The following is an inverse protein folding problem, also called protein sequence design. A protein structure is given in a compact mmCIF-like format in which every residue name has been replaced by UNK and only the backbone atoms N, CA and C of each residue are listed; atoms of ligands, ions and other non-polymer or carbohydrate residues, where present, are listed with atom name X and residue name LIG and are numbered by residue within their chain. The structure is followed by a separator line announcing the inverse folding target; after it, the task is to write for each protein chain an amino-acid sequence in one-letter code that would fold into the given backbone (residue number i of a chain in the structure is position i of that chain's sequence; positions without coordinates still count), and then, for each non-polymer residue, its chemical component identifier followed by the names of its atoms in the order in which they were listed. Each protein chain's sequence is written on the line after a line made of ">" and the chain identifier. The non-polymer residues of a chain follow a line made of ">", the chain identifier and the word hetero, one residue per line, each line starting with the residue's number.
data_IF_969433674955
#
_entry.id   IF_969433674955
#
_cell.length_a   1.000
_cell.length_b   1.000
_cell.length_c   1.000
_cell.angle_alpha   90.00
_cell.angle_beta   90.00
_cell.angle_gamma   90.00
#
_symmetry.space_group_name_H-M   'P 1'
#
loop_
_entity.id
_entity.type
_entity.pdbx_description
1 polymer ?
#
# COMPACT_ATOMS: atom_id res chain seq x y z
N UNK A 1 -7.64 7.36 -4.11
CA UNK A 1 -6.88 6.09 -4.39
C UNK A 1 -7.79 4.77 -3.87
N UNK A 2 -7.51 4.73 -1.99
CA UNK A 2 -7.47 3.74 -1.68
C UNK A 2 -8.74 3.04 -1.01
N UNK A 3 -10.14 4.35 -1.12
CA UNK A 3 -10.84 4.47 -0.97
C UNK A 3 -11.95 3.16 -0.92
N UNK A 4 -11.51 2.62 -2.50
CA UNK A 4 -12.27 1.26 -2.97
C UNK A 4 -11.72 0.02 -2.93
N UNK A 5 -10.38 -0.14 -2.36
CA UNK A 5 -9.80 -1.11 -2.76
C UNK A 5 -10.19 -2.49 -1.63
N UNK A 6 -11.30 -2.18 -1.26
CA UNK A 6 -11.53 -3.10 -0.18
C UNK A 6 -13.25 -3.73 -0.39
N UNK A 7 -13.72 -3.27 -1.60
CA UNK A 7 -15.22 -3.00 -2.28
C UNK A 7 -15.68 -4.41 -3.18
N UNK A 8 -14.69 -4.69 -4.15
CA UNK A 8 -15.07 -5.54 -4.93
C UNK A 8 -14.81 -7.44 -5.11
N UNK A 9 -13.64 -7.69 -4.63
CA UNK A 9 -12.93 -8.73 -4.37
C UNK A 9 -13.53 -9.97 -3.17
N UNK A 10 -14.30 -9.53 -2.44
CA UNK A 10 -13.96 -10.53 -0.80
C UNK A 10 -13.16 -9.85 0.05
N UNK A 11 -11.87 -9.11 0.08
CA UNK A 11 -11.71 -8.33 0.79
C UNK A 11 -12.05 -6.92 2.05
N UNK A 12 -11.52 -7.10 2.99
CA UNK A 12 -12.05 -5.78 3.94
C UNK A 12 -10.66 -5.22 4.41
N UNK A 13 -11.56 -3.81 4.95
CA UNK A 13 -9.73 -3.25 5.17
C UNK A 13 -9.48 -3.28 7.00
N UNK A 14 -8.85 -4.07 6.90
CA UNK A 14 -7.90 -4.64 8.23
C UNK A 14 -7.05 -3.81 8.84
N UNK A 15 -6.62 -2.52 8.06
CA UNK A 15 -5.89 -1.87 8.99
C UNK A 15 -6.51 -0.18 8.14
N UNK A 16 -7.09 1.17 8.94
CA UNK A 16 -7.98 2.02 7.88
C UNK A 16 -7.22 3.05 7.24
N UNK A 17 -6.69 3.33 5.99
CA UNK A 17 -5.82 4.57 5.63
C UNK A 17 -4.84 5.01 6.00
N UNK A 18 -3.96 5.00 6.26
CA UNK A 18 -3.38 6.45 6.65
C UNK A 18 -1.85 7.06 6.02
N UNK A 19 -1.58 8.47 5.77
CA UNK A 19 -0.94 9.47 5.23
C UNK A 19 0.10 9.25 5.69
N UNK A 20 1.40 9.08 5.16
CA UNK A 20 2.57 9.30 5.26
C UNK A 20 3.22 10.54 4.36
N UNK A 21 4.38 11.13 4.83
CA UNK A 21 5.18 11.78 4.01
C UNK A 21 6.66 11.69 4.22
N UNK A 22 7.21 10.75 3.94
CA UNK A 22 8.42 10.38 3.79
C UNK A 22 9.74 11.39 3.54
N UNK A 23 10.60 11.42 4.50
CA UNK A 23 11.58 12.83 4.42
C UNK A 23 12.17 12.58 3.05
N UNK A 24 12.14 14.01 2.77
CA UNK A 24 12.73 14.47 1.49
C UNK A 24 11.89 14.51 0.15
N UNK A 25 10.32 14.12 0.71
CA UNK A 25 9.09 14.22 -0.63
C UNK A 25 8.69 14.98 -0.50
N UNK A 26 8.05 15.87 -1.16
CA UNK A 26 6.56 16.83 -1.26
C UNK A 26 4.96 15.89 -2.05
N UNK A 27 5.69 14.61 -2.07
CA UNK A 27 4.76 13.33 -2.13
C UNK A 27 3.69 12.70 -0.88
N UNK A 28 2.47 12.93 -1.48
CA UNK A 28 1.88 12.22 0.12
C UNK A 28 1.50 10.66 -0.63
N UNK A 29 1.90 9.91 0.47
CA UNK A 29 1.81 8.19 0.27
C UNK A 29 0.92 8.21 1.15
N UNK A 30 -0.39 7.42 0.35
CA UNK A 30 -1.62 6.82 1.83
C UNK A 30 -1.26 5.46 1.02
N UNK A 31 -1.29 4.77 2.99
CA UNK A 31 -1.30 3.35 3.05
C UNK A 31 -2.15 2.81 3.71
N UNK A 32 -2.62 1.57 3.54
CA UNK A 32 -3.34 0.67 4.21
C UNK A 32 -2.87 -0.58 4.39
N UNK A 33 -3.88 -1.73 5.00
CA UNK A 33 -3.74 -2.93 5.33
C UNK A 33 -5.48 -3.89 4.71
N UNK A 34 -5.51 -4.25 3.60
CA UNK A 34 -6.61 -4.98 3.45
C UNK A 34 -6.42 -6.82 3.79
N UNK A 35 -7.42 -7.22 4.07
CA UNK A 35 -7.66 -9.02 4.32
C UNK A 35 -8.71 -9.36 3.50
N UNK A 36 -8.30 -10.88 2.76
CA UNK A 36 -8.98 -11.71 2.34
C UNK A 36 -9.37 -12.76 3.19
N UNK A 37 -10.71 -12.80 4.13
CA UNK A 37 -10.84 -13.87 4.76
C UNK A 37 -11.99 -14.91 4.04
N UNK A 38 -11.90 -16.01 3.92
CA UNK A 38 -12.05 -17.27 3.51
C UNK A 38 -11.93 -18.39 4.51
N UNK A 39 -13.22 -19.26 4.43
CA UNK A 39 -13.09 -20.75 5.08
C UNK A 39 -11.71 -21.01 5.66
N UNK A 40 -10.89 -21.05 5.11
CA UNK A 40 -9.30 -21.92 4.90
C UNK A 40 -8.52 -20.87 5.36
N UNK A 41 -8.36 -19.74 5.08
CA UNK A 41 -7.04 -19.08 5.33
C UNK A 41 -7.65 -17.46 5.67
N UNK A 42 -6.80 -17.37 6.25
CA UNK A 42 -6.97 -15.58 6.28
C UNK A 42 -5.80 -14.84 6.02
N UNK A 43 -5.74 -14.04 4.77
CA UNK A 43 -4.43 -13.17 3.93
C UNK A 43 -4.62 -12.10 4.36
N UNK A 44 -3.54 -11.10 4.83
CA UNK A 44 -3.11 -10.03 4.65
C UNK A 44 -2.74 -8.97 3.36
N UNK A 45 -3.08 -8.31 3.02
CA UNK A 45 -1.98 -7.44 1.60
C UNK A 45 -1.90 -6.04 2.19
N UNK A 46 -0.56 -5.55 2.67
CA UNK A 46 -0.17 -3.64 2.51
C UNK A 46 -0.36 -3.84 1.08
N UNK A 47 -0.77 -2.46 1.37
CA UNK A 47 -0.99 -1.29 0.13
C UNK A 47 -0.34 -0.36 0.43
N UNK A 48 0.01 0.79 -0.85
CA UNK A 48 0.72 1.61 -0.46
C UNK A 48 -0.07 2.57 -1.83
N UNK A 49 0.10 4.23 -1.85
CA UNK A 49 -0.63 4.54 -3.00
C UNK A 49 -0.31 5.88 -3.00
N UNK A 50 0.24 6.62 -4.55
CA UNK A 50 0.80 7.86 -4.75
C UNK A 50 0.12 8.37 -5.37
N UNK A 51 -0.70 9.44 -5.70
CA UNK A 51 -0.78 10.61 -6.88
C UNK A 51 -0.23 11.97 -6.82
N UNK A 52 0.40 12.12 -7.56
CA UNK A 52 0.93 13.74 -7.64
C UNK A 52 0.65 14.63 -8.87
N UNK A 53 -0.80 14.10 -9.29
CA UNK A 53 -1.10 15.10 -10.13
C UNK A 53 -1.31 14.45 -11.77
N UNK A 54 0.33 13.99 -11.89
CA UNK A 54 0.69 13.74 -13.22
C UNK A 54 0.89 11.92 -13.29
N UNK A 55 1.30 11.47 -12.41
CA UNK A 55 1.00 10.14 -11.87
C UNK A 55 0.74 9.17 -10.66
N UNK A 56 -0.26 8.54 -10.97
CA UNK A 56 -0.72 7.94 -9.58
C UNK A 56 -0.32 6.02 -9.62
N UNK A 57 0.31 5.69 -9.14
CA UNK A 57 0.23 4.30 -8.85
C UNK A 57 -0.17 3.54 -7.26
N UNK A 58 -0.63 2.07 -7.59
CA UNK A 58 -0.80 1.25 -6.37
C UNK A 58 0.33 0.26 -6.14
N UNK A 59 0.78 0.04 -5.11
CA UNK A 59 1.91 -1.00 -4.50
C UNK A 59 1.06 -1.60 -3.83
N UNK A 60 1.05 -3.06 -4.27
CA UNK A 60 0.40 -4.18 -2.80
C UNK A 60 1.78 -4.88 -2.87
N UNK A 61 2.05 -5.61 -1.47
CA UNK A 61 2.87 -6.08 -1.31
C UNK A 61 2.55 -7.37 -1.02
N UNK A 62 2.75 -8.55 -1.65
CA UNK A 62 2.92 -10.05 -1.18
C UNK A 62 3.92 -10.78 -1.36
N UNK A 63 3.79 -10.61 0.55
CA UNK A 63 5.23 -11.42 1.15
C UNK A 63 4.22 -12.40 2.28
N UNK A 64 4.61 -13.84 1.65
CA UNK A 64 4.05 -14.50 2.81
C UNK A 64 4.54 -14.89 4.20
N UNK A 65 5.28 -14.37 4.32
CA UNK A 65 6.04 -14.08 5.96
C UNK A 65 4.71 -12.97 6.65
N UNK A 66 4.61 -11.76 5.64
CA UNK A 66 3.81 -10.41 6.11
C UNK A 66 2.39 -10.95 5.63
N UNK A 67 2.14 -11.69 5.01
CA UNK A 67 0.51 -12.02 4.60
C UNK A 67 -0.16 -13.37 5.13
N UNK A 68 0.50 -14.16 6.59
CA UNK A 68 -0.03 -14.57 7.18
C UNK A 68 0.11 -13.63 8.50
N UNK A 69 0.53 -12.61 8.86
CA UNK A 69 0.81 -12.09 10.21
C UNK A 69 -0.11 -11.39 10.60
N UNK A 70 -0.10 -10.74 11.55
CA UNK A 70 -1.11 -9.43 11.90
C UNK A 70 -1.23 -8.38 11.28
N UNK A 71 -2.08 -7.71 10.80
CA UNK A 71 -2.24 -6.24 10.25
C UNK A 71 -1.83 -5.48 11.13
N UNK A 72 -1.73 -5.71 12.56
CA UNK A 72 -1.38 -4.29 13.28
C UNK A 72 0.43 -4.90 13.73
N UNK A 73 1.23 -5.48 12.86
CA UNK A 73 2.41 -5.55 13.10
C UNK A 73 3.05 -5.15 11.71
N UNK A 74 2.42 -4.47 10.73
CA UNK A 74 2.68 -4.22 9.53
C UNK A 74 3.46 -2.63 9.20
N UNK A 75 4.54 -2.48 8.68
CA UNK A 75 5.36 -1.89 9.06
C UNK A 75 4.80 -0.91 7.64
N UNK A 76 3.76 0.03 7.65
CA UNK A 76 3.39 0.75 6.77
C UNK A 76 4.62 2.04 6.45
N UNK A 77 5.10 2.45 7.41
CA UNK A 77 6.00 3.27 7.38
C UNK A 77 7.26 3.22 6.28
N UNK A 78 7.98 2.17 6.48
CA UNK A 78 9.05 1.44 5.65
C UNK A 78 8.35 1.43 4.40
N UNK A 79 7.21 0.23 4.10
CA UNK A 79 6.37 0.59 2.51
C UNK A 79 5.77 1.43 1.95
N UNK A 80 5.70 2.68 2.86
CA UNK A 80 5.53 3.90 2.16
C UNK A 80 6.91 4.96 1.96
N UNK A 81 8.38 4.36 2.36
CA UNK A 81 9.42 4.78 1.55
C UNK A 81 9.63 4.19 0.52
N UNK A 82 9.59 2.03 0.84
CA UNK A 82 9.61 1.53 -0.34
C UNK A 82 9.16 2.14 -1.44
N UNK A 83 7.44 2.42 -1.05
CA UNK A 83 6.92 3.12 -2.82
C UNK A 83 7.44 4.24 -3.12
N UNK A 84 7.91 5.30 -2.49
CA UNK A 84 8.32 6.30 -3.02
C UNK A 84 9.59 5.89 -3.75
N UNK A 85 10.87 5.16 -3.38
CA UNK A 85 11.82 4.50 -4.15
C UNK A 85 11.73 3.94 -5.55
N UNK A 86 10.40 3.05 -5.29
CA UNK A 86 9.63 2.52 -6.85
C UNK A 86 9.29 3.39 -7.53
N UNK A 87 8.43 4.79 -7.22
CA UNK A 87 7.78 6.08 -7.84
C UNK A 87 9.15 6.52 -8.25
N UNK A 88 10.86 6.83 -7.95
CA UNK A 88 11.44 7.01 -8.53
C UNK A 88 12.20 6.80 -9.49
N UNK A 89 12.18 4.85 -9.71
CA UNK A 89 12.46 3.84 -10.51
C UNK A 89 11.75 4.24 -11.98
N UNK A 90 10.17 4.70 -11.72
CA UNK A 90 9.50 4.21 -12.85
C UNK A 90 8.99 5.50 -13.48
N UNK A 91 9.76 6.47 -12.56
CA UNK A 91 9.76 7.99 -13.21
C UNK A 91 10.84 8.15 -13.85
N UNK A 92 10.53 8.04 -14.94
CA UNK A 92 11.75 8.38 -16.30
C UNK A 92 11.53 9.93 -16.55
N UNK A 93 12.31 11.07 -16.81
CA UNK A 93 12.59 12.02 -17.76
C UNK A 93 12.25 11.95 -19.13
N UNK A 94 11.36 12.99 -19.85
CA UNK A 94 10.90 12.66 -21.35
C UNK A 94 12.37 13.09 -21.97
N UNK A 95 13.30 12.45 -22.60
CA UNK A 95 14.56 12.96 -23.68
C UNK A 95 14.29 13.68 -24.36
#
# INVERSE_FOLDING_TARGET
>A
MLKDAADPDGMSVARAPKDFRPSGSDVTVTCQVVAREDLNMRVIMPMCAWNDGNTGALIGEIDPAVSSGDARDVDLAGLAERTLRIRSELRQPIS
#
